data_IF_624332873423
#
_entry.id   IF_624332873423
#
_cell.length_a   1.000
_cell.length_b   1.000
_cell.length_c   1.000
_cell.angle_alpha   90.00
_cell.angle_beta   90.00
_cell.angle_gamma   90.00
#
_symmetry.space_group_name_H-M   'P 1'
#
loop_
_entity.id
_entity.type
_entity.pdbx_description
1 polymer ?
#
# COMPACT_ATOMS: atom_id res chain seq x y z
N UNK A 1 20.40 2.94 -2.76
CA UNK A 1 18.58 2.26 -3.86
C UNK A 1 17.86 1.88 -2.65
N UNK A 2 16.67 2.40 -2.84
CA UNK A 2 15.39 3.05 -1.80
C UNK A 2 13.98 2.44 -2.72
N UNK A 3 13.14 1.81 -1.67
CA UNK A 3 11.99 1.46 -2.10
C UNK A 3 11.10 2.41 -2.00
N UNK A 4 9.65 2.29 -2.52
CA UNK A 4 9.02 3.00 -2.22
C UNK A 4 7.36 2.42 -1.31
N UNK A 5 6.89 2.77 -0.69
CA UNK A 5 5.66 1.66 -0.62
C UNK A 5 4.87 2.17 -0.40
N UNK A 6 3.50 1.96 -1.63
CA UNK A 6 2.03 2.76 -1.75
C UNK A 6 1.50 1.75 -1.73
N UNK A 7 0.14 2.25 -1.28
CA UNK A 7 -1.16 1.53 -1.24
C UNK A 7 -2.11 1.87 -1.37
N UNK A 8 -3.28 1.15 -1.78
CA UNK A 8 -4.64 1.81 -1.94
C UNK A 8 -5.57 0.85 -1.14
N UNK A 9 -6.81 1.76 -1.12
CA UNK A 9 -7.98 0.88 -0.47
C UNK A 9 -9.05 0.76 -1.72
N UNK A 10 -9.80 -0.93 -1.96
CA UNK A 10 -10.05 -1.25 -3.02
C UNK A 10 -11.46 -2.05 -2.63
N UNK A 11 -12.38 -1.76 -3.19
CA UNK A 11 -14.09 -2.75 -3.46
C UNK A 11 -14.40 -3.59 -3.58
N UNK A 12 -14.43 -4.96 -3.00
CA UNK A 12 -14.52 -5.81 -3.60
C UNK A 12 -15.92 -5.61 -4.21
N UNK A 13 -16.83 -5.29 -4.01
CA UNK A 13 -17.98 -5.02 -4.72
C UNK A 13 -18.46 -4.40 -6.12
N UNK A 14 -17.89 -3.10 -6.13
CA UNK A 14 -17.87 -2.35 -7.28
C UNK A 14 -16.54 -2.38 -8.06
N UNK A 15 -15.12 -2.90 -7.43
CA UNK A 15 -13.82 -2.73 -8.16
C UNK A 15 -13.13 -1.46 -8.05
N UNK A 16 -13.82 -0.59 -7.43
CA UNK A 16 -13.14 0.72 -7.42
C UNK A 16 -11.78 1.13 -6.64
N UNK A 17 -10.97 1.38 -6.81
CA UNK A 17 -10.02 1.74 -5.89
C UNK A 17 -9.79 3.31 -5.44
N UNK A 18 -9.58 3.59 -4.65
CA UNK A 18 -9.02 5.29 -4.38
C UNK A 18 -7.88 5.41 -4.77
N UNK A 19 -7.31 6.77 -4.98
CA UNK A 19 -5.82 7.28 -5.21
C UNK A 19 -4.97 6.81 -4.36
N UNK A 20 -4.12 5.56 -4.83
CA UNK A 20 -3.13 5.39 -3.62
C UNK A 20 -2.46 6.43 -3.31
N UNK A 21 -2.04 5.95 -1.70
CA UNK A 21 -1.45 7.10 -0.51
C UNK A 21 0.32 6.06 -0.53
N UNK A 22 1.02 7.34 -0.51
CA UNK A 22 2.86 6.96 -0.29
C UNK A 22 2.82 6.67 0.67
N UNK A 23 3.43 5.89 1.13
CA UNK A 23 4.07 5.54 3.16
C UNK A 23 5.64 6.84 3.02
N UNK A 24 5.40 7.72 4.06
CA UNK A 24 6.39 8.41 3.90
C UNK A 24 7.78 7.97 4.21
N UNK A 25 8.37 6.85 4.90
CA UNK A 25 9.24 6.04 5.11
C UNK A 25 9.75 5.31 3.38
N UNK A 26 10.85 5.35 3.21
CA UNK A 26 11.59 4.78 2.10
C UNK A 26 12.31 3.29 2.95
N UNK A 27 12.50 2.26 1.97
CA UNK A 27 12.86 1.61 3.06
C UNK A 27 13.97 0.80 2.12
N UNK A 28 15.27 0.45 2.67
CA UNK A 28 16.37 -0.44 2.08
C UNK A 28 16.12 -1.47 1.22
N UNK A 29 15.05 -2.46 1.47
CA UNK A 29 15.42 -3.46 0.92
C UNK A 29 13.39 -3.85 0.64
N UNK A 30 13.47 -4.96 -0.97
CA UNK A 30 12.16 -5.05 -1.09
C UNK A 30 11.76 -6.09 0.09
N UNK A 31 12.18 -6.64 0.82
CA UNK A 31 11.71 -7.58 1.88
C UNK A 31 11.15 -6.38 3.39
N UNK A 32 11.88 -5.63 3.74
CA UNK A 32 11.17 -4.46 4.37
C UNK A 32 10.15 -3.72 4.14
N UNK A 33 10.27 -3.71 2.68
CA UNK A 33 8.88 -2.74 2.35
C UNK A 33 7.93 -3.66 1.88
N UNK A 34 7.86 -4.68 1.95
CA UNK A 34 6.81 -5.61 1.69
C UNK A 34 6.28 -6.24 3.15
N UNK A 35 7.32 -6.41 4.28
CA UNK A 35 6.37 -6.19 5.64
C UNK A 35 5.90 -5.04 5.86
N UNK A 36 6.59 -3.85 5.63
CA UNK A 36 5.63 -2.75 6.21
C UNK A 36 4.14 -2.65 5.22
N UNK A 37 4.11 -3.23 4.12
CA UNK A 37 3.16 -3.25 3.54
C UNK A 37 1.98 -4.14 4.06
N UNK A 38 2.20 -5.25 4.48
CA UNK A 38 1.78 -5.91 5.36
C UNK A 38 0.98 -5.65 6.91
N UNK A 39 2.02 -5.35 7.26
CA UNK A 39 1.54 -4.19 8.84
C UNK A 39 0.88 -3.09 8.39
N UNK A 40 1.16 -2.56 7.42
CA UNK A 40 0.08 -1.25 7.12
C UNK A 40 -1.33 -1.77 6.80
N UNK A 41 -1.46 -2.90 6.09
CA UNK A 41 -2.41 -3.96 5.74
C UNK A 41 -3.33 -4.30 7.00
N UNK A 42 -3.07 -5.13 8.04
CA UNK A 42 -3.44 -5.57 9.27
C UNK A 42 -3.52 -4.00 9.87
N UNK A 43 -3.08 -3.10 10.28
CA UNK A 43 -3.18 -1.78 11.04
C UNK A 43 -4.48 -0.98 10.66
N UNK A 44 -4.61 -0.85 9.46
CA UNK A 44 -5.87 -0.21 8.99
C UNK A 44 -6.78 -1.33 9.04
N UNK A 45 -6.69 -2.53 8.51
CA UNK A 45 -7.92 -3.11 8.33
C UNK A 45 -8.49 -3.64 9.87
N UNK A 46 -8.05 -3.16 10.49
CA UNK A 46 -8.58 -3.49 12.34
C UNK A 46 -8.87 -1.98 12.78
N UNK A 47 -8.17 -1.16 12.13
CA UNK A 47 -8.69 0.31 12.89
C UNK A 47 -10.01 0.70 12.03
N UNK A 48 -10.24 0.21 11.24
CA UNK A 48 -11.46 0.42 10.15
C UNK A 48 -12.65 -0.81 9.87
N UNK A 49 -12.24 -1.63 10.92
CA UNK A 49 -12.81 -3.60 10.27
C UNK A 49 -14.27 -3.26 10.14
N UNK A 50 -15.28 -2.54 10.96
CA UNK A 50 -16.33 -2.21 10.70
C UNK A 50 -16.91 -1.88 9.14
N UNK A 51 -16.54 -0.90 8.92
CA UNK A 51 -16.05 -0.16 7.41
C UNK A 51 -15.96 -1.05 6.25
N UNK A 52 -14.28 -1.82 6.81
CA UNK A 52 -14.37 -2.79 5.70
C UNK A 52 -15.02 -3.87 5.42
N UNK A 53 -15.55 -4.57 6.60
CA UNK A 53 -16.71 -5.41 6.60
C UNK A 53 -17.63 -5.52 5.86
N UNK A 54 -18.62 -3.90 5.86
CA UNK A 54 -19.96 -3.64 5.63
C UNK A 54 -19.63 -2.97 3.88
N UNK A 55 -18.51 -2.60 4.00
CA UNK A 55 -18.23 -2.34 2.08
C UNK A 55 -17.67 -3.28 1.63
N UNK A 56 -16.96 -4.16 2.27
CA UNK A 56 -15.80 -5.37 1.47
C UNK A 56 -14.85 -4.64 0.82
N UNK A 57 -14.13 -3.80 1.75
CA UNK A 57 -12.71 -3.30 1.21
C UNK A 57 -12.14 -4.20 1.57
N UNK A 58 -10.72 -3.88 0.98
CA UNK A 58 -9.84 -4.50 1.20
C UNK A 58 -8.44 -3.53 0.88
N UNK A 59 -6.88 -3.97 1.63
CA UNK A 59 -6.14 -2.80 0.71
C UNK A 59 -5.27 -4.12 0.10
N UNK A 60 -4.75 -2.86 -1.31
CA UNK A 60 -3.69 -3.30 -1.81
C UNK A 60 -2.77 -2.97 -1.35
N UNK A 61 -1.48 -3.26 -1.48
CA UNK A 61 -0.16 -2.38 -1.81
C UNK A 61 0.93 -2.98 -2.87
N UNK A 62 2.12 -2.30 -3.09
CA UNK A 62 2.96 -2.48 -4.05
C UNK A 62 4.30 -1.76 -3.20
N UNK A 63 4.92 -2.47 -3.79
CA UNK A 63 6.64 -1.47 -3.69
C UNK A 63 7.16 -1.79 -4.87
N UNK A 64 7.47 0.10 -4.77
CA UNK A 64 8.11 0.31 -6.23
C UNK A 64 9.86 0.90 -6.24
N UNK A 65 10.86 0.44 -6.98
CA UNK A 65 11.75 0.94 -7.00
C UNK A 65 12.07 2.69 -6.84
N UNK A 66 12.61 3.10 -5.66
CA UNK A 66 12.74 4.68 -5.64
C UNK A 66 14.39 4.96 -6.51
N UNK A 67 14.90 5.19 -7.71
CA UNK A 67 16.32 5.15 -8.19
C UNK A 67 15.77 6.45 -8.83
N UNK A 68 16.80 7.71 -7.99
CA UNK A 68 16.57 9.27 -8.78
C UNK A 68 17.37 8.92 -10.17
N UNK A 69 18.42 8.01 -10.35
CA UNK A 69 19.02 8.53 -11.66
C UNK A 69 18.69 7.41 -12.70
N UNK A 70 17.19 6.86 -12.18
CA UNK A 70 16.53 5.94 -13.30
C UNK A 70 15.65 7.20 -13.89
N UNK A 71 15.35 8.05 -14.87
CA UNK A 71 14.68 8.45 -15.44
C UNK A 71 13.93 7.67 -16.23
N UNK A 72 12.12 8.00 -16.52
CA UNK A 72 11.45 7.09 -16.69
C UNK A 72 11.63 7.63 -18.66
N UNK A 73 11.66 6.78 -19.47
CA UNK A 73 11.69 7.16 -20.48
C UNK A 73 10.45 7.36 -21.00
#
# INVERSE_FOLDING_TARGET
>A
MKFVLAYTICSAITGFCNTPAVHPVKFDTWTDCTKAGATVTIKVTNEYQQKFNEDKLYISYFCNENNPDKTPA
#
